data_IF_011380806221
#
_entry.id   IF_011380806221
#
_cell.length_a   1.000
_cell.length_b   1.000
_cell.length_c   1.000
_cell.angle_alpha   90.00
_cell.angle_beta   90.00
_cell.angle_gamma   90.00
#
_symmetry.space_group_name_H-M   'P 1'
#
loop_
_entity.id
_entity.type
_entity.pdbx_description
1 polymer ?
#
# COMPACT_ATOMS: atom_id res chain seq x y z
N UNK A 1 -22.03 -31.53 9.04
CA UNK A 1 -21.67 -30.19 9.20
C UNK A 1 -23.11 -29.46 8.92
N UNK A 2 -23.02 -28.38 9.60
CA UNK A 2 -24.57 -27.81 9.73
C UNK A 2 -24.46 -27.00 8.59
N UNK A 3 -26.04 -26.72 8.55
CA UNK A 3 -26.58 -26.12 7.48
C UNK A 3 -26.19 -24.55 7.03
N UNK A 4 -25.68 -23.87 8.02
CA UNK A 4 -25.58 -22.86 8.49
C UNK A 4 -23.63 -22.59 7.47
N UNK A 5 -22.90 -23.34 8.62
CA UNK A 5 -21.81 -23.45 8.08
C UNK A 5 -21.12 -23.52 6.65
N UNK A 6 -22.25 -24.81 6.06
CA UNK A 6 -22.50 -24.59 4.32
C UNK A 6 -22.44 -23.64 4.21
N UNK A 7 -23.22 -22.54 4.22
CA UNK A 7 -23.76 -21.23 3.57
C UNK A 7 -22.32 -20.46 3.78
N UNK A 8 -22.16 -20.41 4.51
CA UNK A 8 -20.41 -19.38 4.83
C UNK A 8 -19.71 -19.94 4.03
N UNK A 9 -19.32 -21.52 4.25
CA UNK A 9 -18.34 -22.10 3.39
C UNK A 9 -18.46 -21.58 1.70
N UNK A 10 -19.81 -21.70 1.43
CA UNK A 10 -20.00 -21.62 -0.35
C UNK A 10 -19.97 -19.73 -0.16
N UNK A 11 -20.34 -18.78 0.66
CA UNK A 11 -20.19 -17.97 0.68
C UNK A 11 -18.80 -17.25 0.46
N UNK A 12 -17.71 -17.93 1.05
CA UNK A 12 -16.55 -17.84 1.64
C UNK A 12 -15.32 -18.12 0.02
N UNK A 13 -16.51 -19.54 -1.05
CA UNK A 13 -15.75 -19.36 -1.40
C UNK A 13 -15.98 -18.53 -3.51
N UNK A 14 -16.49 -17.60 -2.90
CA UNK A 14 -17.11 -16.77 -3.55
C UNK A 14 -17.84 -17.04 -5.19
N UNK A 15 -18.97 -17.69 -4.85
CA UNK A 15 -20.26 -18.22 -5.56
C UNK A 15 -21.25 -17.35 -5.37
N UNK A 16 -21.74 -17.30 -6.66
CA UNK A 16 -22.64 -15.92 -6.35
C UNK A 16 -23.99 -16.28 -5.88
N UNK A 17 -25.27 -15.79 -5.32
CA UNK A 17 -26.66 -15.99 -4.38
C UNK A 17 -27.49 -17.00 -5.63
N UNK A 18 -27.01 -17.31 -6.64
CA UNK A 18 -28.11 -18.17 -7.51
C UNK A 18 -27.54 -19.22 -7.31
N UNK A 19 -25.87 -19.21 -7.86
CA UNK A 19 -25.87 -20.56 -7.24
C UNK A 19 -25.26 -21.13 -6.20
N UNK A 20 -25.18 -20.41 -4.85
CA UNK A 20 -25.48 -20.96 -3.63
C UNK A 20 -26.87 -21.50 -3.28
N UNK A 21 -27.79 -20.67 -4.28
CA UNK A 21 -29.18 -21.45 -3.79
C UNK A 21 -29.66 -22.71 -4.38
N UNK A 22 -28.63 -22.72 -5.95
CA UNK A 22 -28.92 -24.25 -6.61
C UNK A 22 -28.36 -25.59 -5.41
N UNK A 23 -27.21 -25.05 -4.87
CA UNK A 23 -25.81 -26.12 -4.24
C UNK A 23 -26.87 -26.86 -3.17
N UNK A 24 -27.88 -25.12 -2.24
CA UNK A 24 -28.55 -25.99 -1.21
C UNK A 24 -29.29 -26.56 -1.47
N UNK A 25 -30.27 -26.21 -2.53
CA UNK A 25 -31.29 -27.15 -3.00
C UNK A 25 -30.89 -28.20 -3.35
N UNK A 26 -29.61 -28.41 -4.17
CA UNK A 26 -28.97 -30.05 -4.24
C UNK A 26 -28.78 -30.58 -3.42
N UNK A 27 -28.43 -30.39 -2.28
CA UNK A 27 -28.62 -30.73 -0.68
C UNK A 27 -29.46 -30.65 0.10
N UNK A 28 -30.94 -30.78 -0.27
CA UNK A 28 -32.26 -31.02 0.21
C UNK A 28 -32.35 -30.03 1.24
N UNK A 29 -31.91 -28.89 1.30
CA UNK A 29 -32.89 -27.55 1.87
C UNK A 29 -33.68 -27.25 1.36
N UNK A 30 -34.84 -26.66 2.41
CA UNK A 30 -35.94 -26.28 2.22
C UNK A 30 -35.71 -24.43 1.67
N UNK A 31 -36.79 -24.48 0.39
CA UNK A 31 -36.84 -22.91 -0.09
C UNK A 31 -36.83 -22.02 0.90
N UNK A 32 -37.56 -22.19 2.28
CA UNK A 32 -38.22 -21.22 3.55
C UNK A 32 -36.53 -21.00 4.12
N UNK A 33 -35.80 -22.38 4.15
CA UNK A 33 -34.76 -22.20 5.55
C UNK A 33 -33.53 -21.78 4.82
N UNK A 34 -33.59 -21.58 2.74
CA UNK A 34 -32.28 -21.25 2.42
C UNK A 34 -32.54 -19.92 2.56
N UNK A 35 -33.00 -19.32 2.73
CA UNK A 35 -33.67 -17.85 2.59
C UNK A 35 -33.11 -17.05 3.81
N UNK A 36 -33.75 -18.17 4.52
CA UNK A 36 -32.84 -17.55 6.29
C UNK A 36 -31.66 -17.66 6.40
N UNK A 37 -30.95 -18.77 5.91
CA UNK A 37 -29.37 -19.23 6.41
C UNK A 37 -28.42 -18.36 5.18
N UNK A 38 -28.80 -18.09 4.03
CA UNK A 38 -28.38 -17.01 2.94
C UNK A 38 -28.43 -15.34 3.45
N UNK A 39 -29.60 -14.85 4.25
CA UNK A 39 -29.20 -13.90 4.76
C UNK A 39 -28.27 -13.71 5.74
N UNK A 40 -28.29 -15.18 7.04
CA UNK A 40 -27.85 -14.84 8.14
C UNK A 40 -25.95 -15.12 7.36
N UNK A 41 -25.89 -15.63 7.04
CA UNK A 41 -24.04 -15.96 5.65
C UNK A 41 -24.07 -14.70 5.32
N UNK A 42 -24.68 -14.06 4.67
CA UNK A 42 -24.18 -12.90 4.05
C UNK A 42 -23.99 -11.57 5.53
N UNK A 43 -24.76 -11.58 6.62
CA UNK A 43 -24.38 -10.93 8.08
C UNK A 43 -23.16 -11.04 8.26
N UNK A 44 -22.66 -12.30 8.54
CA UNK A 44 -21.98 -13.40 9.44
C UNK A 44 -20.51 -12.69 8.26
N UNK A 45 -20.76 -13.12 7.24
CA UNK A 45 -19.69 -12.35 6.16
C UNK A 45 -19.39 -10.98 6.30
N UNK A 46 -20.25 -10.04 6.25
CA UNK A 46 -19.97 -8.52 6.07
C UNK A 46 -19.44 -8.46 7.56
N UNK A 47 -19.39 -8.60 8.51
CA UNK A 47 -19.11 -8.73 9.82
C UNK A 47 -17.81 -9.18 10.34
N UNK A 48 -17.12 -9.91 9.28
CA UNK A 48 -16.26 -10.86 8.98
C UNK A 48 -15.56 -9.45 8.25
N UNK A 49 -16.12 -9.38 7.25
CA UNK A 49 -15.05 -8.44 6.46
C UNK A 49 -15.32 -7.06 6.77
N UNK A 50 -16.27 -6.51 7.74
CA UNK A 50 -16.06 -5.01 8.13
C UNK A 50 -15.06 -5.31 9.60
N UNK A 51 -14.86 -6.48 10.25
CA UNK A 51 -14.19 -6.46 12.00
C UNK A 51 -12.07 -6.62 10.99
N UNK A 52 -12.66 -7.70 9.87
CA UNK A 52 -10.95 -7.68 9.37
C UNK A 52 -10.41 -6.49 8.73
N UNK A 53 -11.44 -5.16 7.65
CA UNK A 53 -10.71 -4.39 7.74
C UNK A 53 -10.29 -3.40 8.46
N UNK A 54 -10.81 -3.42 9.74
CA UNK A 54 -10.51 -2.80 10.74
C UNK A 54 -9.59 -3.10 11.11
N UNK A 55 -9.07 -4.52 11.28
CA UNK A 55 -7.52 -5.21 11.53
C UNK A 55 -6.77 -5.06 10.70
N UNK A 56 -6.80 -4.32 9.49
CA UNK A 56 -5.81 -4.19 8.71
C UNK A 56 -5.03 -2.43 8.34
N UNK A 57 -4.89 -2.43 9.50
CA UNK A 57 -4.11 -1.30 9.77
C UNK A 57 -2.71 -1.84 10.00
N UNK A 58 -2.11 -2.64 9.69
CA UNK A 58 -1.26 -3.32 9.73
C UNK A 58 0.17 -2.45 10.02
N UNK A 59 0.22 -1.71 11.26
CA UNK A 59 0.86 -0.59 11.90
C UNK A 59 1.95 -0.21 11.11
N UNK A 60 1.29 0.82 10.31
CA UNK A 60 2.89 1.21 9.41
C UNK A 60 3.77 1.73 10.01
N UNK A 61 4.98 1.18 9.71
CA UNK A 61 6.24 0.98 10.40
C UNK A 61 6.46 2.54 10.42
N UNK A 62 6.51 3.08 11.58
CA UNK A 62 6.82 4.37 11.31
C UNK A 62 8.44 5.07 11.01
N UNK A 63 9.22 4.14 11.16
CA UNK A 63 10.68 3.84 11.27
C UNK A 63 11.00 3.62 10.19
N UNK A 64 10.56 2.84 9.16
CA UNK A 64 10.86 2.65 7.78
C UNK A 64 10.59 4.27 6.71
N UNK A 65 9.40 4.73 7.33
CA UNK A 65 8.96 6.04 6.69
C UNK A 65 10.28 7.13 6.83
N UNK A 66 10.74 7.12 8.55
CA UNK A 66 11.21 8.06 8.94
C UNK A 66 12.63 7.44 8.14
N UNK A 67 13.47 6.75 8.01
CA UNK A 67 14.13 6.16 7.07
C UNK A 67 14.49 6.54 5.92
N UNK A 68 13.28 6.36 5.57
CA UNK A 68 13.33 7.10 3.63
C UNK A 68 13.21 8.35 3.47
N UNK A 69 12.60 9.23 4.49
CA UNK A 69 12.87 10.70 4.24
C UNK A 69 14.11 11.21 5.15
N UNK A 70 14.70 10.44 6.06
CA UNK A 70 15.88 10.69 6.58
C UNK A 70 17.12 10.51 5.34
N UNK A 71 17.36 9.63 4.65
CA UNK A 71 17.87 8.98 3.46
C UNK A 71 17.75 10.26 2.12
N UNK A 72 16.56 10.57 1.88
CA UNK A 72 16.37 11.76 1.33
C UNK A 72 16.82 12.77 1.49
N UNK A 73 16.35 13.50 2.53
CA UNK A 73 17.14 14.72 2.98
C UNK A 73 18.88 14.98 3.08
N UNK A 74 19.30 13.43 3.38
CA UNK A 74 20.89 13.47 3.25
C UNK A 74 21.25 13.80 1.72
N UNK A 75 20.86 13.12 0.78
CA UNK A 75 20.96 12.99 -0.74
C UNK A 75 20.87 14.71 -0.94
N UNK A 76 19.74 15.20 -0.87
CA UNK A 76 19.55 16.66 -1.22
C UNK A 76 21.08 17.01 -0.32
N UNK A 77 21.07 17.23 0.95
CA UNK A 77 22.22 18.18 1.42
C UNK A 77 23.39 17.92 0.67
N UNK A 78 23.79 16.83 0.66
CA UNK A 78 25.22 16.17 -0.45
C UNK A 78 25.35 16.85 -1.73
N UNK A 79 23.91 16.54 -2.50
CA UNK A 79 23.72 17.31 -4.24
C UNK A 79 24.11 19.31 -3.74
N UNK A 80 23.36 19.31 -2.50
CA UNK A 80 23.73 20.58 -2.49
C UNK A 80 24.97 21.71 -2.53
N UNK A 81 25.56 20.69 -1.24
CA UNK A 81 27.01 20.51 -1.12
C UNK A 81 28.12 20.42 -2.21
N UNK A 82 28.09 19.67 -3.35
CA UNK A 82 28.60 19.21 -4.40
C UNK A 82 28.44 20.35 -5.04
N UNK A 83 27.08 20.74 -5.45
CA UNK A 83 26.80 21.89 -6.03
C UNK A 83 27.46 23.54 -5.79
N UNK A 84 27.40 23.55 -4.26
CA UNK A 84 28.32 24.78 -4.19
C UNK A 84 30.10 24.56 -3.87
N UNK A 85 30.27 23.38 -4.03
CA UNK A 85 31.61 22.88 -4.33
C UNK A 85 32.03 23.20 -5.51
N UNK A 86 31.40 22.82 -6.96
CA UNK A 86 31.44 22.76 -8.34
C UNK A 86 31.43 24.33 -8.05
N UNK A 87 30.54 24.94 -8.30
CA UNK A 87 30.25 26.47 -8.82
C UNK A 87 31.19 27.25 -8.10
N UNK A 88 32.15 26.78 -7.02
CA UNK A 88 33.59 27.55 -6.06
C UNK A 88 34.35 27.62 -7.00
N UNK A 89 34.60 26.04 -7.19
CA UNK A 89 35.12 25.67 -8.15
C UNK A 89 35.40 26.14 -9.30
N UNK A 90 34.51 26.67 -10.24
CA UNK A 90 34.61 26.99 -11.54
C UNK A 90 34.43 28.80 -11.00
N UNK A 91 34.26 29.50 -10.20
CA UNK A 91 34.48 30.20 -10.18
C UNK A 91 36.08 30.86 -9.44
N UNK A 92 36.70 29.96 -8.90
CA UNK A 92 38.24 29.86 -8.79
C UNK A 92 38.63 29.59 -9.97
N UNK A 93 38.17 28.76 -10.58
CA UNK A 93 39.30 29.14 -12.38
C UNK A 93 38.80 29.93 -13.12
N UNK A 94 37.72 30.76 -13.16
CA UNK A 94 37.45 32.11 -13.98
C UNK A 94 38.46 32.99 -12.96
N UNK A 95 38.68 33.27 -11.64
CA UNK A 95 39.60 34.34 -11.35
C UNK A 95 41.12 34.04 -11.63
N UNK A 96 41.49 32.88 -11.26
CA UNK A 96 43.01 32.35 -11.70
C UNK A 96 43.57 32.59 -13.29
N UNK A 97 41.95 32.12 -14.52
CA UNK A 97 42.10 32.85 -15.76
C UNK A 97 42.29 33.86 -15.61
N UNK A 98 41.79 34.87 -15.18
CA UNK A 98 41.76 36.06 -15.57
C UNK A 98 43.44 36.61 -15.21
N UNK A 99 43.71 36.55 -13.68
CA UNK A 99 44.80 36.35 -13.32
C UNK A 99 46.37 36.51 -13.70
N UNK A 100 46.07 35.03 -14.44
CA UNK A 100 47.20 34.22 -15.49
C UNK A 100 47.09 35.03 -16.71
N UNK A 101 46.04 35.85 -17.03
CA UNK A 101 45.50 36.59 -18.46
C UNK A 101 46.41 38.33 -18.27
N UNK A 102 45.73 38.43 -17.17
CA UNK A 102 46.55 39.71 -16.78
C UNK A 102 48.25 39.84 -16.16
N UNK A 103 48.94 39.30 -15.85
CA UNK A 103 49.84 38.65 -15.37
C UNK A 103 50.77 38.39 -16.72
N UNK A 104 50.26 38.22 -18.04
CA UNK A 104 51.14 37.92 -19.48
C UNK A 104 51.06 39.17 -20.13
N UNK A 105 49.96 39.86 -19.65
CA UNK A 105 50.43 41.67 -20.61
C UNK A 105 51.05 42.25 -19.76
N UNK A 106 51.96 42.12 -18.84
CA UNK A 106 53.13 43.24 -18.81
C UNK A 106 54.44 42.86 -19.53
#
# INVERSE_FOLDING_TARGET
>A
MNKLDFSILLRVKGLDTVDIKKKMKEKGFEDSEIQYYLKRSDEIFLNQSIHYKGLKSKGKNKNGIKMIALALILVLLVGVFFGFATIGLVGLFIIWSLVRSSSYRR
#
